data_IF_913643940374
#
_entry.id   IF_913643940374
#
_cell.length_a   1.000
_cell.length_b   1.000
_cell.length_c   1.000
_cell.angle_alpha   90.00
_cell.angle_beta   90.00
_cell.angle_gamma   90.00
#
_symmetry.space_group_name_H-M   'P 1'
#
loop_
_entity.id
_entity.type
_entity.pdbx_description
1 polymer ?
#
# COMPACT_ATOMS: atom_id res chain seq x y z
N UNK A 1 -11.32 13.91 -4.79
CA UNK A 1 -10.43 12.77 -5.58
C UNK A 1 -8.89 13.15 -6.07
N UNK A 2 -7.96 12.33 -5.60
CA UNK A 2 -6.89 12.84 -5.88
C UNK A 2 -5.94 11.93 -6.96
N UNK A 3 -5.52 12.21 -8.25
CA UNK A 3 -4.81 11.90 -9.22
C UNK A 3 -3.63 11.86 -9.88
N UNK A 4 -2.34 11.19 -9.33
CA UNK A 4 -0.88 11.18 -9.42
C UNK A 4 -0.48 12.27 -8.25
N UNK A 5 -1.17 12.90 -6.90
CA UNK A 5 -1.13 13.41 -6.04
C UNK A 5 -1.77 15.19 -6.10
N UNK A 6 -1.74 14.94 -7.65
CA UNK A 6 -3.04 16.70 -7.75
C UNK A 6 -4.28 16.56 -7.16
N UNK A 7 -4.90 17.66 -6.35
CA UNK A 7 -6.52 16.94 -6.38
C UNK A 7 -7.07 17.55 -7.59
N UNK A 8 -8.52 16.60 -7.88
CA UNK A 8 -8.89 16.76 -8.85
C UNK A 8 -10.55 17.53 -9.12
N UNK A 9 -10.79 16.96 -7.87
CA UNK A 9 -12.13 17.43 -7.54
C UNK A 9 -12.72 16.30 -6.15
N UNK A 10 -14.45 16.87 -6.32
CA UNK A 10 -15.43 16.81 -5.14
C UNK A 10 -16.45 15.44 -5.73
N UNK A 11 -17.61 15.13 -4.97
CA UNK A 11 -18.17 13.92 -5.50
C UNK A 11 -18.85 14.17 -7.01
N UNK A 12 -19.46 15.80 -6.70
CA UNK A 12 -20.03 16.21 -8.30
C UNK A 12 -18.67 16.57 -9.72
N UNK A 13 -18.00 17.01 -9.06
CA UNK A 13 -16.97 16.74 -10.20
C UNK A 13 -16.31 15.55 -10.48
N UNK A 14 -16.43 14.54 -9.77
CA UNK A 14 -16.13 12.85 -10.44
C UNK A 14 -17.49 12.58 -11.25
N UNK A 15 -18.33 12.57 -10.91
CA UNK A 15 -19.55 12.28 -11.50
C UNK A 15 -19.53 13.30 -13.29
N UNK A 16 -19.39 14.63 -13.09
CA UNK A 16 -19.09 15.44 -14.50
C UNK A 16 -18.00 14.90 -15.44
N UNK A 17 -16.74 14.53 -14.54
CA UNK A 17 -15.67 13.70 -15.56
C UNK A 17 -15.84 12.48 -15.76
N UNK A 18 -16.66 11.83 -14.71
CA UNK A 18 -17.17 10.10 -15.37
C UNK A 18 -18.29 10.39 -16.89
N UNK A 19 -19.29 10.95 -16.45
CA UNK A 19 -20.07 11.01 -17.75
C UNK A 19 -19.35 11.77 -19.29
N UNK A 20 -18.52 12.72 -18.88
CA UNK A 20 -18.01 12.89 -19.89
C UNK A 20 -16.82 12.63 -21.01
N UNK A 21 -16.24 11.31 -19.99
CA UNK A 21 -14.96 10.33 -20.31
C UNK A 21 -13.55 10.55 -19.94
N UNK A 22 -13.72 11.98 -19.56
CA UNK A 22 -12.80 12.49 -19.33
C UNK A 22 -11.61 12.24 -18.02
N UNK A 23 -12.72 11.48 -17.10
CA UNK A 23 -12.16 10.49 -15.93
C UNK A 23 -11.32 9.07 -16.13
N UNK A 24 -12.03 8.94 -17.39
CA UNK A 24 -11.28 7.37 -18.08
C UNK A 24 -9.63 7.96 -18.51
N UNK A 25 -9.59 9.31 -19.63
CA UNK A 25 -8.48 9.20 -19.76
C UNK A 25 -7.40 10.28 -18.97
N UNK A 26 -8.39 10.12 -18.26
CA UNK A 26 -7.17 10.71 -16.99
C UNK A 26 -6.63 9.97 -15.90
N UNK A 27 -7.15 8.95 -16.04
CA UNK A 27 -6.78 7.00 -15.42
C UNK A 27 -6.10 6.46 -16.10
N UNK A 28 -5.96 6.37 -17.76
CA UNK A 28 -5.16 5.77 -18.65
C UNK A 28 -4.11 6.23 -18.02
N UNK A 29 -3.65 7.50 -18.31
CA UNK A 29 -2.51 7.96 -18.18
C UNK A 29 -1.43 7.50 -16.50
N UNK A 30 -2.90 7.20 -15.95
CA UNK A 30 -2.11 6.70 -14.36
C UNK A 30 -1.93 4.89 -14.24
N UNK A 31 -0.89 4.70 -16.01
CA UNK A 31 -0.73 3.43 -15.58
C UNK A 31 -0.62 2.83 -14.55
N UNK A 32 -0.54 0.92 -14.77
CA UNK A 32 -0.41 0.23 -13.57
C UNK A 32 0.75 0.90 -12.23
N UNK A 33 0.72 0.91 -11.19
CA UNK A 33 1.74 1.86 -10.08
C UNK A 33 2.85 0.68 -9.94
N UNK A 34 3.72 0.05 -11.27
CA UNK A 34 4.87 -0.84 -11.17
C UNK A 34 5.17 -1.17 -12.91
N UNK A 35 5.06 -0.68 -13.76
CA UNK A 35 5.66 -0.07 -14.89
C UNK A 35 6.42 0.87 -15.25
N UNK A 36 6.05 1.80 -14.57
CA UNK A 36 6.96 3.42 -14.92
C UNK A 36 8.00 3.51 -12.78
N UNK A 37 8.17 2.22 -12.35
CA UNK A 37 9.51 2.42 -11.78
C UNK A 37 9.96 2.54 -12.22
N UNK A 38 11.65 3.34 -11.97
CA UNK A 38 12.66 2.79 -12.30
C UNK A 38 13.55 1.63 -12.46
N UNK A 39 14.64 1.80 -12.16
CA UNK A 39 15.32 0.11 -11.41
C UNK A 39 15.09 0.31 -9.86
N UNK A 40 14.45 -0.99 -9.82
CA UNK A 40 13.62 -1.35 -8.83
C UNK A 40 15.07 -1.22 -7.32
N UNK A 41 13.97 -0.08 -6.19
CA UNK A 41 15.04 0.41 -5.11
C UNK A 41 15.92 -0.57 -4.66
N UNK A 42 17.44 -0.80 -4.89
CA UNK A 42 18.55 -1.53 -4.35
C UNK A 42 18.16 -2.52 -2.24
N UNK A 43 17.67 -1.30 -1.86
CA UNK A 43 17.32 -1.43 -0.57
C UNK A 43 16.03 -2.73 -0.47
N UNK A 44 14.98 -2.20 -0.87
CA UNK A 44 14.04 -3.00 -0.63
C UNK A 44 12.82 -3.32 -2.08
N UNK A 45 13.44 -3.46 -3.32
CA UNK A 45 13.47 -4.43 -4.43
C UNK A 45 11.65 -4.20 -4.79
N UNK A 46 11.60 -2.35 -4.68
CA UNK A 46 9.74 -2.19 -4.93
C UNK A 46 8.72 -2.98 -4.08
N UNK A 47 8.91 -3.19 -2.99
CA UNK A 47 8.25 -3.69 -2.21
C UNK A 47 7.27 -3.11 -1.93
N UNK A 48 6.23 -2.49 -2.11
CA UNK A 48 5.04 -2.40 -1.26
C UNK A 48 4.45 -2.60 -0.27
N UNK A 49 4.48 -3.10 0.35
CA UNK A 49 4.37 -4.31 1.60
C UNK A 49 5.46 -5.64 1.95
N UNK A 50 5.99 -5.34 3.19
CA UNK A 50 6.80 -6.18 3.72
C UNK A 50 5.74 -6.61 4.63
N UNK A 51 5.80 -8.21 4.03
CA UNK A 51 4.42 -8.45 5.29
C UNK A 51 5.21 -8.93 6.58
N UNK A 52 4.37 -9.00 7.85
CA UNK A 52 5.51 -9.30 9.01
C UNK A 52 6.02 -10.27 9.33
N UNK A 53 7.48 -10.47 9.32
CA UNK A 53 8.20 -11.11 9.72
C UNK A 53 7.95 -12.03 10.52
N UNK A 54 7.39 -11.40 11.99
CA UNK A 54 6.57 -12.36 13.17
C UNK A 54 5.74 -13.22 12.95
N UNK A 55 4.97 -12.84 11.97
CA UNK A 55 3.52 -13.53 11.74
C UNK A 55 3.57 -14.09 10.44
N UNK A 56 4.58 -14.12 9.48
CA UNK A 56 4.54 -14.62 7.86
C UNK A 56 3.13 -13.77 7.33
N UNK A 57 2.52 -12.92 7.65
CA UNK A 57 1.59 -12.56 7.24
C UNK A 57 0.18 -13.03 7.66
N UNK A 58 0.01 -13.98 8.29
CA UNK A 58 -0.83 -14.29 8.99
C UNK A 58 -2.15 -13.87 10.12
N UNK A 59 -1.21 -12.53 10.45
CA UNK A 59 -1.79 -11.93 11.60
C UNK A 59 -2.16 -12.88 12.81
N UNK A 60 -1.40 -14.00 12.78
CA UNK A 60 -1.79 -15.05 13.75
C UNK A 60 -0.51 -15.72 14.35
N UNK A 61 -0.19 -15.92 15.96
CA UNK A 61 0.94 -16.66 16.54
C UNK A 61 0.43 -17.74 17.41
N UNK A 62 1.56 -18.32 17.42
CA UNK A 62 1.25 -19.33 19.12
C UNK A 62 1.94 -18.44 20.29
N UNK A 63 0.89 -18.23 21.28
CA UNK A 63 1.23 -17.90 22.59
C UNK A 63 2.08 -18.99 23.45
N UNK A 64 2.23 -19.24 24.40
CA UNK A 64 3.10 -19.69 25.36
C UNK A 64 2.05 -20.95 25.65
N UNK A 65 1.30 -21.27 25.59
CA UNK A 65 -0.15 -21.80 25.64
C UNK A 65 -0.35 -22.38 24.96
N UNK A 66 0.03 -22.49 23.60
CA UNK A 66 0.35 -22.73 22.18
C UNK A 66 -1.44 -22.72 21.39
N UNK A 67 -1.80 -21.49 22.43
CA UNK A 67 -2.81 -20.93 21.56
C UNK A 67 -2.72 -19.89 20.26
N UNK A 68 -3.50 -19.77 19.33
CA UNK A 68 -3.37 -18.32 17.98
C UNK A 68 -3.94 -17.47 18.84
N UNK A 69 -3.11 -16.58 18.93
CA UNK A 69 -3.50 -15.09 19.42
C UNK A 69 -3.25 -14.33 17.95
N UNK A 70 -3.65 -13.34 18.17
CA UNK A 70 -3.46 -11.67 17.48
C UNK A 70 -2.29 -11.48 17.26
N UNK A 71 -1.54 -11.39 16.06
CA UNK A 71 0.40 -10.69 16.00
C UNK A 71 0.28 -9.14 16.74
N UNK A 72 0.24 -9.17 17.78
CA UNK A 72 0.95 -7.32 18.17
C UNK A 72 2.07 -6.65 17.45
N UNK A 73 2.49 -7.10 16.54
CA UNK A 73 3.61 -6.05 15.82
C UNK A 73 3.14 -6.06 14.66
N UNK A 74 2.30 -5.89 14.20
CA UNK A 74 1.47 -5.87 13.05
C UNK A 74 0.04 -5.12 12.95
N UNK A 75 -0.79 -4.29 12.09
CA UNK A 75 -1.98 -3.80 11.96
C UNK A 75 -2.55 -5.08 10.81
N UNK A 76 -3.89 -4.55 10.56
CA UNK A 76 -4.84 -5.33 9.75
C UNK A 76 -4.17 -5.36 8.55
N UNK A 77 -3.29 -4.19 7.83
CA UNK A 77 -2.99 -4.17 6.58
C UNK A 77 -1.40 -5.23 6.28
N UNK A 78 -0.89 -5.93 7.64
CA UNK A 78 0.01 -6.87 7.71
C UNK A 78 1.33 -6.09 7.62
N UNK A 79 1.71 -4.53 7.50
CA UNK A 79 2.84 -3.99 7.45
C UNK A 79 3.19 -3.78 8.71
N UNK A 80 4.60 -4.08 8.49
CA UNK A 80 5.57 -3.34 9.97
C UNK A 80 5.09 -1.28 9.89
N UNK A 81 4.98 -1.33 11.71
CA UNK A 81 4.94 -0.10 11.60
C UNK A 81 6.48 0.16 11.05
N UNK A 82 6.49 1.56 10.36
CA UNK A 82 7.68 2.36 9.53
C UNK A 82 9.13 2.35 10.36
N UNK A 83 8.72 2.83 11.81
CA UNK A 83 10.05 3.24 12.50
C UNK A 83 10.74 2.44 12.57
N UNK A 84 10.75 1.32 12.53
CA UNK A 84 11.68 -0.45 12.81
C UNK A 84 12.57 -0.39 12.05
N UNK A 85 12.75 -0.09 10.96
CA UNK A 85 12.87 -0.95 9.66
C UNK A 85 14.31 -0.17 8.68
N UNK A 86 14.68 1.17 10.01
CA UNK A 86 16.03 1.94 9.23
C UNK A 86 16.51 2.27 10.62
N UNK A 87 16.74 1.54 11.07
CA UNK A 87 17.78 1.99 12.48
C UNK A 87 19.17 1.24 12.62
N UNK A 88 19.03 0.21 11.61
CA UNK A 88 20.87 -0.06 11.31
C UNK A 88 21.34 -0.09 10.04
N UNK A 89 21.54 1.57 10.01
CA UNK A 89 22.98 1.49 8.57
C UNK A 89 23.54 2.88 9.15
#
# INVERSE_FOLDING_TARGET
MFIKGRYVGGVEEMVDLNESGELGEMLDTVGPKGENSGEPCEACGDLRFIPCLDCSGSCKVLDEKEVFVRCTRCNENVLYVFPHLFLEH
#
